data_IF_542195160806
#
_entry.id   IF_542195160806
#
_cell.length_a   1.000
_cell.length_b   1.000
_cell.length_c   1.000
_cell.angle_alpha   90.00
_cell.angle_beta   90.00
_cell.angle_gamma   90.00
#
_symmetry.space_group_name_H-M   'P 1'
#
loop_
_entity.id
_entity.type
_entity.pdbx_description
1 polymer ?
#
# COMPACT_ATOMS: atom_id res chain seq x y z
N UNK A 1 15.97 -2.51 14.91
CA UNK A 1 17.04 -2.91 13.49
C UNK A 1 17.24 -1.44 12.79
N UNK A 2 18.35 -1.08 12.51
CA UNK A 2 18.50 0.03 11.48
C UNK A 2 17.57 0.14 9.83
N UNK A 3 17.02 -0.86 9.77
CA UNK A 3 16.12 -1.12 8.61
C UNK A 3 14.66 -0.36 9.13
N UNK A 4 14.40 -0.02 10.01
CA UNK A 4 12.84 0.28 10.54
C UNK A 4 13.17 1.61 10.64
N UNK A 5 14.27 2.18 11.05
CA UNK A 5 14.79 3.67 11.30
C UNK A 5 14.27 4.10 9.59
N UNK A 6 15.12 4.19 8.70
CA UNK A 6 14.87 4.22 7.46
C UNK A 6 13.35 4.07 6.76
N UNK A 7 12.91 3.34 7.35
CA UNK A 7 11.70 2.87 6.85
C UNK A 7 10.75 4.53 7.46
N UNK A 8 10.84 4.41 8.62
CA UNK A 8 10.17 5.94 9.20
C UNK A 8 10.63 7.28 8.36
N UNK A 9 11.60 7.43 8.15
CA UNK A 9 12.24 8.44 7.46
C UNK A 9 11.44 8.97 5.70
N UNK A 10 11.18 7.25 5.34
CA UNK A 10 10.54 7.08 3.67
C UNK A 10 8.96 7.44 3.60
N UNK A 11 8.09 6.99 5.15
CA UNK A 11 6.79 6.86 5.25
C UNK A 11 6.50 8.48 5.43
N UNK A 12 7.47 9.32 5.98
CA UNK A 12 6.90 10.50 5.86
C UNK A 12 6.24 11.44 4.98
N UNK A 13 5.09 12.37 5.72
CA UNK A 13 4.48 13.22 4.68
C UNK A 13 3.62 12.59 2.86
N UNK A 14 3.20 11.36 3.59
CA UNK A 14 2.01 11.08 2.44
C UNK A 14 1.29 11.44 1.81
N UNK A 15 0.60 12.59 2.78
CA UNK A 15 -0.08 13.43 2.03
C UNK A 15 -0.11 14.44 0.70
N UNK A 16 1.57 14.47 0.63
CA UNK A 16 2.10 15.19 -0.82
C UNK A 16 2.50 14.09 -1.62
N UNK A 17 2.78 13.00 -1.52
CA UNK A 17 2.71 11.75 -2.45
C UNK A 17 2.27 11.62 -3.90
N UNK A 18 2.98 11.85 -5.03
CA UNK A 18 2.55 11.94 -6.11
C UNK A 18 2.16 9.88 -6.45
N UNK A 19 1.46 10.29 -7.45
CA UNK A 19 1.50 8.30 -7.98
C UNK A 19 2.51 7.47 -7.96
N UNK A 20 3.73 8.42 -8.77
CA UNK A 20 5.09 7.82 -8.79
C UNK A 20 5.58 7.24 -7.37
N UNK A 21 5.80 7.89 -6.43
CA UNK A 21 5.58 7.91 -5.48
C UNK A 21 5.00 6.77 -4.68
N UNK A 22 3.81 6.61 -4.86
CA UNK A 22 2.80 5.37 -4.32
C UNK A 22 3.77 4.30 -5.01
N UNK A 23 4.05 4.24 -6.02
CA UNK A 23 4.54 2.85 -7.21
C UNK A 23 5.46 2.54 -6.72
N UNK A 24 6.51 3.58 -6.41
CA UNK A 24 7.73 3.30 -5.50
C UNK A 24 8.08 2.28 -4.61
N UNK A 25 6.74 2.91 -3.52
CA UNK A 25 6.29 2.18 -2.19
C UNK A 25 5.90 1.11 -2.26
N UNK A 26 5.46 0.53 -3.17
CA UNK A 26 4.54 -0.80 -3.61
C UNK A 26 5.51 -1.67 -3.79
N UNK A 27 6.32 -1.00 -4.94
CA UNK A 27 7.66 -1.61 -5.19
C UNK A 27 8.83 -2.23 -4.20
N UNK A 28 8.71 -1.37 -3.03
CA UNK A 28 9.51 -1.58 -2.25
C UNK A 28 9.12 -2.38 -0.71
N UNK A 29 7.61 -2.58 -0.92
CA UNK A 29 7.28 -3.65 0.12
C UNK A 29 7.24 -5.09 -0.68
N UNK A 30 7.49 -5.14 -1.68
CA UNK A 30 8.08 -6.44 -2.42
C UNK A 30 6.35 -7.05 -3.40
N UNK A 31 5.85 -5.98 -3.55
CA UNK A 31 4.87 -6.25 -4.52
C UNK A 31 4.74 -5.57 -5.93
N UNK A 32 5.84 -5.17 -6.48
CA UNK A 32 6.59 -4.90 -7.87
C UNK A 32 6.06 -5.14 -8.99
N UNK A 33 5.48 -6.37 -9.45
CA UNK A 33 4.53 -7.10 -10.28
C UNK A 33 3.06 -6.54 -10.40
N UNK A 34 2.75 -5.80 -8.86
CA UNK A 34 1.66 -5.64 -9.33
C UNK A 34 1.36 -3.69 -8.92
N UNK A 35 2.61 -2.85 -9.49
CA UNK A 35 2.88 -1.83 -8.58
C UNK A 35 2.29 -0.81 -9.89
N UNK A 36 2.42 -1.53 -11.58
CA UNK A 36 2.61 -0.51 -12.29
C UNK A 36 0.87 -0.44 -12.88
N UNK A 37 -0.34 -1.43 -12.12
CA UNK A 37 -1.39 -1.33 -12.45
C UNK A 37 -1.87 -0.45 -11.80
N UNK A 38 -1.03 0.48 -10.98
CA UNK A 38 -1.80 1.59 -10.78
C UNK A 38 -1.32 3.35 -11.58
N UNK A 39 -0.47 2.81 -12.39
CA UNK A 39 -0.35 3.89 -13.03
C UNK A 39 -1.67 5.18 -13.77
N UNK A 40 -1.92 6.36 -13.64
CA UNK A 40 -3.31 6.76 -14.53
C UNK A 40 -4.06 6.90 -13.47
N UNK A 41 -3.94 5.84 -12.48
CA UNK A 41 -5.31 5.27 -12.16
C UNK A 41 -6.24 6.32 -11.01
N UNK A 42 -5.15 7.93 -10.64
CA UNK A 42 -5.92 8.30 -9.71
C UNK A 42 -5.16 8.32 -8.09
N UNK A 43 -4.75 7.27 -8.35
CA UNK A 43 -3.80 6.90 -6.67
C UNK A 43 -2.77 7.98 -6.02
N UNK A 44 -2.82 8.42 -5.33
CA UNK A 44 -2.57 9.99 -4.97
C UNK A 44 -1.86 9.82 -3.26
N UNK A 45 -0.92 10.34 -2.49
CA UNK A 45 -1.06 10.55 -1.01
C UNK A 45 -2.12 10.91 -0.56
N UNK A 46 -2.60 12.20 -0.72
CA UNK A 46 -4.04 12.76 -0.13
C UNK A 46 -5.31 11.64 -0.06
N UNK A 47 -5.56 11.03 -1.52
CA UNK A 47 -6.41 9.74 -1.11
C UNK A 47 -6.19 9.36 -0.25
N UNK A 48 -5.02 8.60 0.02
CA UNK A 48 -4.44 7.48 0.97
C UNK A 48 -5.03 8.17 2.53
N UNK A 49 -4.24 9.45 2.78
CA UNK A 49 -4.14 10.00 4.17
C UNK A 49 -5.46 10.74 4.69
N UNK A 50 -6.19 11.23 3.45
CA UNK A 50 -7.79 12.37 3.90
C UNK A 50 -8.79 11.24 3.27
N UNK A 51 -8.82 10.04 3.02
CA UNK A 51 -10.09 9.52 2.02
C UNK A 51 -10.12 8.32 3.44
N UNK A 52 -11.41 8.16 4.19
CA UNK A 52 -11.34 7.64 5.36
C UNK A 52 -11.95 6.24 4.98
N UNK A 53 -12.76 6.13 3.38
CA UNK A 53 -13.10 4.84 3.18
C UNK A 53 -11.89 4.33 1.87
N UNK A 54 -11.08 5.28 1.81
CA UNK A 54 -9.92 4.22 1.22
C UNK A 54 -9.32 3.67 1.94
N UNK A 55 -9.04 2.26 1.43
CA UNK A 55 -8.15 1.05 2.74
C UNK A 55 -7.18 0.45 2.01
N UNK A 56 -6.47 -0.51 2.43
CA UNK A 56 -6.52 -1.67 1.55
C UNK A 56 -6.51 -2.53 0.71
N UNK A 57 -8.02 -2.74 1.22
CA UNK A 57 -8.98 -3.53 0.04
C UNK A 57 -9.03 -2.49 -1.02
N UNK A 58 -9.49 -1.68 -0.96
CA UNK A 58 -9.88 -0.48 -2.24
C UNK A 58 -8.44 -0.63 -2.74
N UNK A 59 -7.19 -0.23 -2.24
CA UNK A 59 -5.62 -0.68 -3.32
C UNK A 59 -5.18 -1.70 -3.67
N UNK A 60 -5.86 -2.97 -3.02
CA UNK A 60 -5.76 -4.57 -3.32
C UNK A 60 -6.53 -4.04 -5.00
N UNK A 61 -8.00 -3.51 -4.93
CA UNK A 61 -8.08 -3.87 -5.83
C UNK A 61 -7.77 -3.21 -7.23
N UNK A 62 -7.51 -2.17 -6.86
CA UNK A 62 -6.56 -1.28 -8.08
C UNK A 62 -5.57 -1.68 -8.52
N UNK A 63 -5.05 -2.32 -7.37
CA UNK A 63 -3.36 -2.63 -7.80
C UNK A 63 -3.59 -4.80 -8.92
N UNK A 64 -5.27 -4.97 -9.20
CA UNK A 64 -5.90 -6.15 -9.71
C UNK A 64 -5.03 -7.18 -9.09
N UNK A 65 -4.54 -7.31 -7.98
CA UNK A 65 -4.59 -8.17 -6.88
C UNK A 65 -5.73 -9.82 -6.80
N UNK A 66 -5.55 -10.48 -7.33
CA UNK A 66 -6.50 -11.44 -7.74
C UNK A 66 -7.54 -11.81 -6.72
N UNK A 67 -8.79 -11.67 -5.87
CA UNK A 67 -9.65 -11.95 -4.74
C UNK A 67 -10.15 -13.42 -4.96
N UNK A 68 -10.14 -14.60 -5.67
CA UNK A 68 -10.72 -15.74 -5.64
C UNK A 68 -9.56 -17.06 -5.91
N UNK A 69 -9.69 -18.10 -5.00
CA UNK A 69 -9.18 -19.56 -5.00
C UNK A 69 -8.93 -19.94 -6.51
N UNK A 70 -7.85 -20.31 -6.90
CA UNK A 70 -7.02 -21.27 -7.88
C UNK A 70 -6.39 -21.74 -7.35
N UNK A 71 -6.07 -23.13 -6.96
CA UNK A 71 -5.89 -23.78 -6.74
C UNK A 71 -4.23 -24.13 -6.73
N UNK A 72 -3.18 -23.52 -7.53
CA UNK A 72 -1.81 -23.21 -7.70
C UNK A 72 -1.22 -21.80 -7.37
N UNK A 73 -1.94 -21.05 -6.95
CA UNK A 73 -1.51 -19.50 -6.85
C UNK A 73 -1.41 -19.03 -5.38
N UNK A 74 -2.21 -19.50 -4.35
CA UNK A 74 -3.10 -19.45 -3.11
C UNK A 74 -2.15 -19.07 -2.04
N UNK A 75 -0.88 -19.18 -2.26
CA UNK A 75 -0.15 -19.04 -1.29
C UNK A 75 0.74 -17.35 -1.60
N UNK A 76 1.45 -17.20 -2.67
CA UNK A 76 1.58 -15.79 -3.08
C UNK A 76 0.40 -15.02 -3.11
N UNK A 77 -0.66 -15.25 -3.38
CA UNK A 77 -1.93 -14.16 -3.42
C UNK A 77 -2.22 -13.67 -1.57
N UNK A 78 -2.33 -14.74 -1.15
CA UNK A 78 -2.08 -14.51 0.31
C UNK A 78 -1.24 -13.73 0.75
N UNK A 79 0.11 -14.04 0.94
CA UNK A 79 1.32 -13.25 1.43
C UNK A 79 1.20 -11.95 0.60
N UNK A 80 0.41 -11.52 -0.33
CA UNK A 80 0.50 -10.33 -1.21
C UNK A 80 -0.35 -9.37 -0.37
N UNK A 81 -1.60 -10.09 -0.15
CA UNK A 81 -2.67 -8.95 0.70
C UNK A 81 -2.14 -8.90 2.20
N UNK A 82 -1.85 -10.24 2.59
CA UNK A 82 -0.86 -9.50 4.04
C UNK A 82 0.42 -8.67 4.08
N UNK A 83 1.08 -8.10 3.62
CA UNK A 83 2.08 -7.89 3.26
C UNK A 83 1.14 -6.25 3.10
N UNK A 84 0.12 -6.53 1.87
CA UNK A 84 -0.33 -5.12 1.54
C UNK A 84 -0.90 -4.76 2.76
N UNK A 85 -1.91 -4.78 3.23
CA UNK A 85 -2.91 -4.64 4.77
C UNK A 85 -1.40 -4.12 5.95
N UNK A 86 -0.56 -4.98 6.29
CA UNK A 86 0.46 -4.68 7.27
C UNK A 86 1.44 -3.22 7.16
N UNK A 87 1.21 -3.16 5.81
CA UNK A 87 2.22 -2.12 5.18
C UNK A 87 1.75 -0.94 4.71
N UNK A 88 0.38 -1.08 4.57
CA UNK A 88 -0.96 -0.03 4.63
C UNK A 88 -0.77 0.51 5.60
N UNK A 89 -1.35 -0.38 6.73
CA UNK A 89 -1.91 0.51 8.48
C UNK A 89 -0.04 0.92 8.62
N UNK A 90 0.83 0.66 8.42
CA UNK A 90 2.24 0.61 8.68
C UNK A 90 2.40 2.63 8.25
N UNK A 91 1.87 2.58 6.86
CA UNK A 91 2.37 3.71 6.08
C UNK A 91 0.97 4.71 6.38
N UNK A 92 -0.15 4.39 7.10
CA UNK A 92 -1.39 4.99 7.91
C UNK A 92 -0.67 6.00 9.35
N UNK A 93 0.18 4.69 10.26
CA UNK A 93 0.23 5.30 11.60
C UNK A 93 1.45 5.90 11.63
N UNK A 94 2.41 5.53 10.74
CA UNK A 94 3.59 6.57 10.40
C UNK A 94 3.76 7.55 9.23
N UNK A 95 3.15 7.78 8.49
CA UNK A 95 2.93 8.80 7.49
C UNK A 95 1.89 9.90 7.39
N UNK A 96 0.72 9.38 8.31
CA UNK A 96 -0.38 10.24 7.81
C UNK A 96 -1.24 10.75 9.76
N UNK A 97 -2.15 11.68 9.57
CA UNK A 97 -2.72 12.15 10.69
C UNK A 97 -3.71 10.99 11.17
N UNK A 98 -4.13 9.92 10.42
CA UNK A 98 -5.83 8.86 9.89
C UNK A 98 -5.41 8.59 11.26
N UNK A 99 -6.14 8.39 11.97
CA UNK A 99 -6.62 7.36 13.25
C UNK A 99 -6.46 6.01 12.72
N UNK A 100 -6.70 4.93 13.01
CA UNK A 100 -6.62 3.40 12.80
C UNK A 100 -7.44 2.94 14.04
N UNK A 101 -9.01 3.28 12.91
CA UNK A 101 -9.55 3.29 14.46
C UNK A 101 -9.58 1.52 14.61
N UNK A 102 -9.76 1.04 15.83
CA UNK A 102 -9.34 0.36 16.52
C UNK A 102 -10.53 -1.47 16.17
#
# INVERSE_FOLDING_TARGET
GVWRLNQCYVLTDVLVWSNDRVIRWIQAIGLREYANNILESGVHGSLIALDENFDYSSLALLLQIPTQNTQASLLMLLLARQILEREYNNLLALGTERRLEE
#
